data_IF_433016595154
#
_entry.id   IF_433016595154
#
_cell.length_a   1.000
_cell.length_b   1.000
_cell.length_c   1.000
_cell.angle_alpha   90.00
_cell.angle_beta   90.00
_cell.angle_gamma   90.00
#
_symmetry.space_group_name_H-M   'P 1'
#
loop_
_entity.id
_entity.type
_entity.pdbx_description
1 polymer ?
#
# COMPACT_ATOMS: atom_id res chain seq x y z
N UNK A 1 23.96 -6.49 -19.73
CA UNK A 1 23.32 -6.42 -18.15
C UNK A 1 22.73 -4.96 -18.54
N UNK A 2 22.71 -4.26 -19.38
CA UNK A 2 22.34 -2.91 -19.68
C UNK A 2 20.87 -3.59 -20.84
N UNK A 3 20.94 -4.59 -21.47
CA UNK A 3 20.36 -5.10 -23.04
C UNK A 3 19.22 -5.27 -21.78
N UNK A 4 19.51 -6.07 -20.87
CA UNK A 4 18.63 -7.11 -19.92
C UNK A 4 17.53 -5.74 -19.09
N UNK A 5 18.35 -4.97 -18.72
CA UNK A 5 17.49 -3.94 -17.69
C UNK A 5 16.77 -2.90 -18.94
N UNK A 6 17.50 -2.88 -19.86
CA UNK A 6 16.56 -2.03 -21.13
C UNK A 6 15.04 -3.16 -21.35
N UNK A 7 15.31 -4.20 -21.78
CA UNK A 7 14.17 -5.27 -22.04
C UNK A 7 13.24 -5.60 -20.65
N UNK A 8 13.56 -5.02 -19.60
CA UNK A 8 12.86 -5.25 -18.40
C UNK A 8 11.75 -3.96 -18.00
N UNK A 9 12.74 -2.60 -18.23
CA UNK A 9 11.73 -1.70 -18.23
C UNK A 9 10.63 -1.61 -19.34
N UNK A 10 11.12 -1.46 -20.55
CA UNK A 10 10.05 -1.58 -21.37
C UNK A 10 8.65 -2.39 -21.13
N UNK A 11 9.31 -3.67 -21.08
CA UNK A 11 8.17 -4.71 -20.89
C UNK A 11 7.61 -4.04 -19.97
N UNK A 12 7.65 -3.68 -18.49
CA UNK A 12 6.92 -2.53 -17.69
C UNK A 12 5.94 -1.78 -18.50
N UNK A 13 6.68 -1.00 -18.98
CA UNK A 13 5.50 0.09 -19.31
C UNK A 13 4.94 -0.49 -20.53
N UNK A 14 5.13 -1.50 -21.72
CA UNK A 14 4.03 -2.01 -22.72
C UNK A 14 3.31 -2.44 -21.29
N UNK A 15 3.25 -3.13 -20.13
CA UNK A 15 2.21 -3.59 -19.39
C UNK A 15 1.51 -2.88 -18.49
N UNK A 16 2.45 -1.76 -18.53
CA UNK A 16 1.11 -0.58 -17.85
C UNK A 16 0.37 -0.11 -18.58
N UNK A 17 0.49 0.50 -20.05
CA UNK A 17 0.32 0.74 -21.14
C UNK A 17 -0.70 0.55 -22.24
N UNK A 18 -0.84 -1.17 -21.88
CA UNK A 18 -1.52 -1.51 -23.10
C UNK A 18 -2.29 -2.81 -22.42
N UNK A 19 -2.58 -3.19 -20.96
CA UNK A 19 -3.40 -3.89 -20.17
C UNK A 19 -4.42 -3.12 -20.03
N UNK A 20 -5.69 -4.04 -20.57
CA UNK A 20 -6.94 -2.71 -19.63
C UNK A 20 -7.77 -2.87 -18.54
N UNK A 21 -6.61 -3.78 -17.41
CA UNK A 21 -6.27 -3.76 -15.91
C UNK A 21 -5.46 -2.86 -15.63
N UNK A 22 -5.13 -1.87 -15.08
CA UNK A 22 -3.94 -1.62 -14.31
C UNK A 22 -3.33 -3.00 -13.67
N UNK A 23 -1.68 -3.53 -13.87
CA UNK A 23 -1.46 -4.56 -12.86
C UNK A 23 -0.83 -4.45 -12.07
N UNK A 24 -1.70 -3.25 -11.11
CA UNK A 24 -1.46 -3.31 -9.81
C UNK A 24 -1.96 -4.45 -8.52
N UNK A 25 -1.56 -4.48 -7.77
CA UNK A 25 -1.69 -5.71 -6.51
C UNK A 25 -1.98 -5.07 -5.47
N UNK A 26 -3.16 -4.67 -4.61
CA UNK A 26 -3.57 -4.10 -3.54
C UNK A 26 -3.75 -4.97 -2.51
N UNK A 27 -3.67 -5.87 -2.78
CA UNK A 27 -3.77 -7.53 -1.65
C UNK A 27 -2.46 -7.28 -1.26
N UNK A 28 -1.37 -7.46 -2.26
CA UNK A 28 0.25 -7.45 -1.65
C UNK A 28 0.49 -6.20 -0.82
N UNK A 29 -0.22 -4.76 -1.40
CA UNK A 29 -0.24 -4.09 0.04
C UNK A 29 -0.59 -4.41 1.17
N UNK A 30 -2.18 -4.62 1.06
CA UNK A 30 -2.48 -4.87 2.41
C UNK A 30 -1.43 -5.81 3.31
N UNK A 31 -1.53 -7.24 2.67
CA UNK A 31 -0.61 -8.22 2.96
C UNK A 31 0.36 -7.53 3.70
N UNK A 32 1.12 -7.02 3.15
CA UNK A 32 2.43 -6.08 3.49
C UNK A 32 2.32 -5.44 4.75
N UNK A 33 1.44 -4.20 4.76
CA UNK A 33 0.96 -3.76 6.44
C UNK A 33 0.67 -4.67 7.20
N UNK A 34 0.18 -5.46 7.20
CA UNK A 34 -0.47 -6.32 8.63
C UNK A 34 0.86 -7.81 8.60
N UNK A 35 1.61 -7.97 7.72
CA UNK A 35 2.83 -9.15 8.01
C UNK A 35 3.88 -8.19 8.05
N UNK A 36 4.26 -7.41 7.43
CA UNK A 36 5.50 -6.65 7.71
C UNK A 36 5.87 -5.39 8.31
N UNK A 37 4.86 -4.15 8.18
CA UNK A 37 5.04 -3.42 8.95
C UNK A 37 4.52 -3.10 10.63
N UNK A 38 3.39 -3.64 10.48
CA UNK A 38 2.66 -3.60 11.49
C UNK A 38 3.34 -4.34 12.95
N UNK A 39 4.03 -5.83 12.47
CA UNK A 39 4.38 -6.36 13.74
C UNK A 39 5.76 -5.62 14.27
N UNK A 40 7.08 -5.20 13.36
CA UNK A 40 7.85 -4.73 14.04
C UNK A 40 7.50 -3.21 15.53
N UNK A 41 6.26 -2.54 15.23
CA UNK A 41 5.36 -1.42 15.99
C UNK A 41 5.06 -2.08 17.13
N UNK A 42 4.34 -3.32 17.16
CA UNK A 42 4.02 -4.07 18.21
C UNK A 42 5.04 -4.88 18.93
N UNK A 43 5.83 -5.18 18.69
CA UNK A 43 7.39 -5.59 18.87
C UNK A 43 8.15 -4.63 19.89
N UNK A 44 8.24 -3.54 19.56
CA UNK A 44 8.55 -2.01 19.81
C UNK A 44 7.91 -1.58 21.14
N UNK A 45 6.41 -1.78 21.33
CA UNK A 45 5.95 -1.54 22.05
C UNK A 45 5.65 -2.52 23.56
N UNK A 46 5.75 -3.76 22.90
CA UNK A 46 5.73 -4.81 23.93
C UNK A 46 7.72 -4.41 24.57
N UNK A 47 8.36 -4.39 23.97
CA UNK A 47 9.44 -3.93 24.66
C UNK A 47 9.41 -2.79 25.78
N UNK A 48 8.55 -2.21 25.85
CA UNK A 48 8.69 -1.13 26.49
C UNK A 48 7.15 -1.39 28.06
N UNK A 49 6.83 -2.18 28.18
CA UNK A 49 5.84 -2.80 28.86
C UNK A 49 5.85 -2.12 30.17
N UNK A 50 7.13 -1.65 30.99
CA UNK A 50 7.09 -1.22 31.90
C UNK A 50 6.97 0.57 32.22
N UNK A 51 6.02 1.07 31.21
CA UNK A 51 5.44 2.62 31.21
C UNK A 51 4.58 2.37 30.51
N UNK A 52 3.83 1.07 31.31
CA UNK A 52 2.39 1.36 30.44
C UNK A 52 1.07 2.07 30.50
N UNK A 53 1.62 3.28 31.94
CA UNK A 53 0.52 4.33 31.53
C UNK A 53 0.60 5.35 30.75
N UNK A 54 2.02 5.47 30.68
CA UNK A 54 2.14 6.59 29.34
C UNK A 54 2.13 6.18 27.58
N UNK A 55 2.08 4.57 27.47
CA UNK A 55 1.92 4.15 26.63
C UNK A 55 0.65 3.71 26.05
N UNK A 56 -0.13 4.11 27.27
CA UNK A 56 -1.92 3.65 26.91
C UNK A 56 -2.99 4.26 25.59
N UNK A 57 -2.18 5.48 25.31
CA UNK A 57 -2.83 5.90 24.28
C UNK A 57 -2.25 5.43 22.81
N UNK A 58 -0.94 5.34 23.07
CA UNK A 58 0.04 4.46 21.87
C UNK A 58 -0.44 3.48 21.31
N UNK A 59 -0.61 2.61 22.52
CA UNK A 59 -1.22 1.37 22.39
C UNK A 59 -2.58 0.61 22.11
N UNK A 60 -3.08 2.25 22.24
CA UNK A 60 -4.92 2.12 21.97
C UNK A 60 -5.10 2.47 20.25
N UNK A 61 -3.93 3.04 19.72
CA UNK A 61 -3.85 3.86 18.62
C UNK A 61 -3.07 2.19 17.57
N UNK A 62 -2.25 2.00 17.97
CA UNK A 62 -1.92 0.93 17.35
C UNK A 62 -2.74 -0.33 17.24
N UNK A 63 -3.62 -0.68 18.61
CA UNK A 63 -5.22 -1.32 18.12
C UNK A 63 -5.72 -1.02 16.90
N UNK A 64 -5.93 0.12 16.68
CA UNK A 64 -6.86 0.80 15.46
C UNK A 64 -6.49 0.30 14.02
N UNK A 65 -4.63 1.04 14.35
CA UNK A 65 -4.16 0.85 13.07
C UNK A 65 -4.03 -1.08 12.56
N UNK A 66 -3.77 -1.47 13.60
CA UNK A 66 -4.13 -2.90 13.43
C UNK A 66 -5.54 -3.29 12.96
N UNK A 67 -6.56 -3.19 12.98
CA UNK A 67 -7.64 -3.59 12.89
C UNK A 67 -7.91 -2.99 11.89
N UNK A 68 -7.21 -1.50 11.35
CA UNK A 68 -8.18 -0.98 9.99
C UNK A 68 -7.40 -1.34 9.12
N UNK A 69 -6.22 -2.27 8.80
CA UNK A 69 -5.49 -2.94 8.63
C UNK A 69 -5.57 -4.15 7.70
N UNK A 70 -6.46 -4.68 9.01
CA UNK A 70 -7.40 -6.00 8.76
C UNK A 70 -8.23 -6.00 7.56
N UNK A 71 -9.15 -4.47 8.08
CA UNK A 71 -9.76 -3.95 6.88
C UNK A 71 -10.13 -4.25 6.02
N UNK A 72 -8.31 -3.46 5.72
CA UNK A 72 -8.05 -3.22 4.16
C UNK A 72 -7.58 -4.51 3.82
N UNK A 73 -7.43 -5.16 4.54
CA UNK A 73 -6.96 -6.52 3.60
C UNK A 73 -7.99 -6.95 2.99
N UNK A 74 -9.10 -7.57 4.03
CA UNK A 74 -10.60 -7.87 3.52
C UNK A 74 -11.35 -7.31 2.19
N UNK A 75 -10.78 -6.05 2.03
CA UNK A 75 -11.69 -4.77 1.41
C UNK A 75 -10.99 -5.19 0.28
N UNK A 76 -9.55 -5.13 0.15
CA UNK A 76 -8.44 -5.23 -0.98
C UNK A 76 -8.95 -7.16 -1.69
N UNK A 77 -9.17 -7.78 -0.85
CA UNK A 77 -9.44 -9.32 -1.50
C UNK A 77 -10.44 -9.43 -1.87
N UNK A 78 -12.12 -8.83 -1.70
CA UNK A 78 -13.20 -8.07 -2.17
C UNK A 78 -12.82 -7.52 -3.28
N UNK A 79 -12.15 -6.61 -3.24
CA UNK A 79 -12.06 -6.01 -4.56
C UNK A 79 -11.28 -6.34 -5.96
N UNK A 80 -10.22 -7.06 -5.26
CA UNK A 80 -9.97 -8.14 -6.37
C UNK A 80 -10.68 -9.56 -6.94
N UNK A 81 -12.11 -10.00 -6.11
CA UNK A 81 -12.94 -10.59 -6.76
C UNK A 81 -13.61 -10.06 -7.59
N UNK A 82 -13.86 -8.62 -7.52
CA UNK A 82 -14.55 -8.07 -8.16
C UNK A 82 -13.73 -7.81 -9.72
N UNK A 83 -12.63 -7.59 -9.61
CA UNK A 83 -11.73 -7.67 -10.77
C UNK A 83 -11.28 -8.97 -11.46
N UNK A 84 -11.67 -9.96 -11.13
CA UNK A 84 -11.65 -11.29 -11.67
C UNK A 84 -12.88 -10.98 -12.08
N UNK A 85 -13.96 -10.91 -11.81
CA UNK A 85 -15.65 -11.31 -11.95
C UNK A 85 -15.58 -10.25 -13.66
N UNK A 86 -15.25 -9.16 -13.53
CA UNK A 86 -15.20 -8.44 -14.67
C UNK A 86 -14.18 -8.72 -15.79
N UNK A 87 -13.18 -9.47 -15.32
CA UNK A 87 -12.22 -10.26 -16.46
C UNK A 87 -13.10 -11.40 -16.98
N UNK A 88 -13.81 -12.24 -16.14
CA UNK A 88 -14.67 -13.24 -16.64
C UNK A 88 -15.36 -12.71 -17.78
N UNK A 89 -15.96 -12.09 -17.10
CA UNK A 89 -17.13 -11.53 -17.92
C UNK A 89 -17.42 -10.43 -19.20
N UNK A 90 -16.09 -9.72 -19.44
CA UNK A 90 -15.43 -9.18 -20.82
C UNK A 90 -15.50 -10.27 -21.60
N UNK A 91 -14.78 -11.42 -21.43
CA UNK A 91 -14.34 -12.72 -22.30
C UNK A 91 -15.62 -13.43 -22.56
N UNK A 92 -16.84 -13.18 -21.83
CA UNK A 92 -18.30 -13.64 -22.27
C UNK A 92 -19.30 -12.83 -22.94
N UNK A 93 -18.88 -11.33 -22.86
CA UNK A 93 -19.46 -9.89 -23.02
C UNK A 93 -18.67 -9.22 -23.46
N UNK A 94 -18.89 -9.36 -24.70
CA UNK A 94 -17.87 -8.04 -25.58
C UNK A 94 -17.32 -6.57 -25.09
N UNK A 95 -19.21 -6.00 -23.92
CA UNK A 95 -19.40 -4.54 -24.46
C UNK A 95 -19.42 -3.84 -23.10
N UNK A 96 -19.00 -4.24 -21.87
CA UNK A 96 -18.86 -3.27 -20.98
C UNK A 96 -17.40 -2.56 -20.50
N UNK A 97 -16.99 -2.02 -21.46
CA UNK A 97 -15.68 -1.00 -20.77
C UNK A 97 -16.18 0.03 -19.99
N UNK A 98 -16.58 0.28 -19.27
CA UNK A 98 -17.20 1.31 -18.29
C UNK A 98 -16.92 0.34 -17.32
N UNK A 99 -16.91 -0.70 -16.65
CA UNK A 99 -16.18 -1.39 -15.59
C UNK A 99 -14.89 -0.90 -15.60
N UNK A 100 -14.39 -1.50 -16.40
CA UNK A 100 -12.64 -1.48 -16.46
C UNK A 100 -12.43 0.17 -15.82
N UNK A 101 -12.69 1.24 -16.68
CA UNK A 101 -12.47 2.56 -16.42
C UNK A 101 -12.77 2.83 -14.76
N UNK A 102 -13.70 2.26 -14.31
CA UNK A 102 -13.93 2.65 -13.09
C UNK A 102 -12.67 1.61 -11.97
N UNK A 103 -12.65 0.42 -12.32
CA UNK A 103 -11.72 -0.42 -11.71
C UNK A 103 -10.47 0.43 -11.48
N UNK A 104 -9.85 1.27 -12.89
CA UNK A 104 -8.63 1.60 -13.09
C UNK A 104 -8.31 2.35 -12.26
N UNK A 105 -9.19 3.62 -11.98
CA UNK A 105 -9.49 4.62 -11.11
C UNK A 105 -9.61 4.60 -9.87
N UNK A 106 -10.47 3.37 -9.31
CA UNK A 106 -9.86 2.93 -7.82
C UNK A 106 -8.50 2.25 -8.04
N UNK A 107 -7.58 1.51 -8.26
CA UNK A 107 -6.32 1.21 -8.51
C UNK A 107 -5.37 2.36 -8.55
N UNK A 108 -5.75 3.53 -9.07
CA UNK A 108 -4.69 4.45 -9.59
C UNK A 108 -5.26 5.30 -8.12
N UNK A 109 -6.18 5.37 -7.30
CA UNK A 109 -6.53 6.46 -6.10
C UNK A 109 -5.95 5.72 -5.01
N UNK A 110 -6.00 4.14 -4.55
CA UNK A 110 -5.28 3.53 -3.25
C UNK A 110 -3.82 4.14 -3.04
N UNK A 111 -3.03 4.10 -3.94
CA UNK A 111 -1.22 5.03 -3.66
C UNK A 111 -1.97 6.47 -2.87
N UNK A 112 -2.69 7.40 -3.56
CA UNK A 112 -3.44 8.45 -3.58
C UNK A 112 -3.48 8.53 -1.81
N UNK A 113 -4.87 7.59 -1.26
CA UNK A 113 -5.10 7.81 0.02
C UNK A 113 -3.70 7.79 1.05
N UNK A 114 -2.74 7.57 0.96
CA UNK A 114 -1.98 7.65 1.63
C UNK A 114 -1.02 8.58 1.48
N UNK A 115 -0.97 9.39 1.23
CA UNK A 115 -0.45 11.02 0.44
C UNK A 115 -1.16 11.72 1.89
N UNK A 116 -0.29 12.11 2.95
CA UNK A 116 -0.93 13.39 3.98
C UNK A 116 -0.18 14.65 3.13
N UNK A 117 -1.13 15.27 2.69
CA UNK A 117 -1.06 16.97 2.39
C UNK A 117 -0.01 17.55 2.81
N UNK A 118 -0.10 17.46 4.54
CA UNK A 118 0.68 18.20 4.94
C UNK A 118 1.97 17.78 5.53
N UNK A 119 2.32 16.90 4.96
CA UNK A 119 3.47 15.90 4.89
C UNK A 119 3.76 15.44 6.39
N UNK A 120 5.20 14.95 6.95
CA UNK A 120 5.26 14.71 8.56
C UNK A 120 6.40 15.52 9.19
N UNK A 121 6.16 15.71 10.39
CA UNK A 121 6.81 16.62 11.23
C UNK A 121 8.02 17.22 10.69
N UNK A 122 8.05 18.55 10.69
CA UNK A 122 9.66 19.08 10.03
C UNK A 122 9.38 19.16 8.39
N UNK A 123 9.01 17.75 7.87
CA UNK A 123 9.52 17.66 6.57
C UNK A 123 8.14 17.79 5.65
N UNK A 124 7.91 19.01 5.10
CA UNK A 124 6.15 18.56 4.33
C UNK A 124 6.78 18.08 2.58
N UNK A 125 7.44 18.05 2.50
CA UNK A 125 7.80 17.41 1.25
C UNK A 125 7.61 15.39 1.30
N UNK A 126 8.07 14.83 2.40
CA UNK A 126 7.92 14.01 2.49
C UNK A 126 5.78 13.50 3.14
N UNK A 127 5.50 12.88 1.89
CA UNK A 127 3.79 13.29 2.47
C UNK A 127 3.18 11.70 2.07
N UNK A 128 4.15 10.76 1.81
CA UNK A 128 3.49 9.33 1.59
C UNK A 128 3.76 8.67 3.05
N UNK A 129 2.43 8.74 3.43
CA UNK A 129 2.31 7.78 5.38
C UNK A 129 2.87 6.41 5.66
N UNK A 130 3.31 5.64 4.33
CA UNK A 130 3.77 4.19 4.37
C UNK A 130 5.21 4.63 4.33
N UNK A 131 5.60 5.23 3.98
CA UNK A 131 7.18 4.90 3.43
C UNK A 131 7.53 6.46 3.15
N UNK A 132 8.88 6.67 3.91
CA UNK A 132 9.92 7.95 3.74
C UNK A 132 11.45 7.42 3.85
N UNK A 133 11.73 8.46 3.54
CA UNK A 133 13.69 8.88 3.26
C UNK A 133 13.70 9.27 4.98
N UNK A 134 14.67 8.10 5.20
CA UNK A 134 15.43 8.44 6.53
C UNK A 134 16.24 9.63 6.84
N UNK A 135 16.15 10.33 7.93
CA UNK A 135 16.29 11.47 7.91
C UNK A 135 18.16 11.50 8.41
N UNK A 136 18.47 9.97 8.79
CA UNK A 136 19.79 9.10 9.17
C UNK A 136 20.51 8.83 7.95
N UNK A 137 19.38 8.02 6.90
CA UNK A 137 20.38 7.67 5.27
C UNK A 137 19.25 7.67 4.38
N UNK A 138 19.54 8.75 3.82
CA UNK A 138 19.39 8.92 2.49
C UNK A 138 18.99 7.59 2.03
N UNK A 139 19.78 7.04 1.14
CA UNK A 139 19.61 5.68 0.88
C UNK A 139 18.92 4.81 1.26
N UNK A 140 18.23 4.44 2.68
CA UNK A 140 17.57 3.59 3.16
C UNK A 140 16.11 3.89 3.13
N UNK A 141 15.46 3.28 2.44
CA UNK A 141 14.06 3.69 1.53
C UNK A 141 13.39 2.54 3.79
N UNK A 142 12.70 3.59 4.00
CA UNK A 142 12.36 3.22 5.42
C UNK A 142 10.91 3.59 5.74
N UNK A 143 9.80 2.12 5.42
CA UNK A 143 8.53 2.06 6.11
C UNK A 143 8.66 3.29 7.36
N UNK A 144 7.60 3.97 7.08
CA UNK A 144 7.51 5.36 8.50
C UNK A 144 7.30 4.69 9.69
N UNK A 145 6.46 3.75 9.95
CA UNK A 145 6.27 2.07 10.93
C UNK A 145 7.54 1.99 11.39
N UNK A 146 8.43 1.59 10.44
CA UNK A 146 10.03 1.26 11.02
C UNK A 146 10.52 2.15 11.69
N UNK A 147 10.90 3.32 11.72
CA UNK A 147 11.38 4.04 12.54
C UNK A 147 10.88 4.68 13.50
N UNK A 148 8.88 4.61 14.24
CA UNK A 148 8.60 4.72 15.16
C UNK A 148 8.88 3.64 16.41
#
# INVERSE_FOLDING_TARGET
VHEAVGKYWAAIACKFADLSILPINITNLALSIVHIYTPPIKQSLDKLKHYEEMLYDAKHQFKYLFNTSMEFLQYAKRFDNIIRHALINYITNLYDLKDFSWINDRLMGVERCFINPRGILNEPSQRHLLFSVSNKNKYRFISIIHEA
#
